data_IF_217979524474
#
_entry.id   IF_217979524474
#
_cell.length_a   1.000
_cell.length_b   1.000
_cell.length_c   1.000
_cell.angle_alpha   90.00
_cell.angle_beta   90.00
_cell.angle_gamma   90.00
#
_symmetry.space_group_name_H-M   'P 1'
#
loop_
_entity.id
_entity.type
_entity.pdbx_description
1 polymer ?
#
# COMPACT_ATOMS: atom_id res chain seq x y z
N UNK A 1 20.56 23.72 -17.59
CA UNK A 1 20.04 22.47 -16.82
C UNK A 1 18.38 21.90 -17.34
N UNK A 2 18.29 21.26 -17.83
CA UNK A 2 16.81 20.18 -17.69
C UNK A 2 16.65 19.90 -16.77
N UNK A 3 15.43 20.53 -16.14
CA UNK A 3 14.98 19.78 -14.36
C UNK A 3 14.42 18.39 -14.89
N UNK A 4 14.99 17.54 -14.70
CA UNK A 4 14.49 15.98 -15.57
C UNK A 4 12.97 16.19 -14.29
N UNK A 5 12.03 16.22 -14.85
CA UNK A 5 10.46 15.36 -15.24
C UNK A 5 10.50 14.37 -13.73
N UNK A 6 10.33 14.59 -12.08
CA UNK A 6 10.04 13.39 -11.49
C UNK A 6 9.51 12.19 -11.74
N UNK A 7 8.36 12.89 -12.48
CA UNK A 7 7.62 11.70 -13.04
C UNK A 7 8.33 10.59 -14.10
N UNK A 8 8.87 11.16 -14.60
CA UNK A 8 9.73 10.38 -15.76
C UNK A 8 10.53 9.80 -15.17
N UNK A 9 11.39 10.06 -14.17
CA UNK A 9 12.81 9.34 -13.24
C UNK A 9 11.58 8.15 -12.66
N UNK A 10 10.70 8.39 -11.99
CA UNK A 10 9.83 7.37 -11.29
C UNK A 10 9.11 5.91 -12.24
N UNK A 11 8.73 6.85 -13.67
CA UNK A 11 8.41 5.76 -13.98
C UNK A 11 9.64 4.91 -14.78
N UNK A 12 10.57 5.34 -15.04
CA UNK A 12 11.95 4.72 -15.51
C UNK A 12 12.45 3.49 -14.83
N UNK A 13 12.58 4.10 -12.88
CA UNK A 13 12.57 3.17 -12.12
C UNK A 13 11.57 2.57 -12.40
N UNK A 14 10.91 2.59 -11.74
CA UNK A 14 9.45 1.33 -11.95
C UNK A 14 9.55 0.66 -13.31
N UNK A 15 9.92 0.52 -14.20
CA UNK A 15 10.25 -0.49 -15.79
C UNK A 15 11.67 -0.88 -15.28
N UNK A 16 12.81 0.13 -15.06
CA UNK A 16 13.63 -0.85 -14.22
C UNK A 16 13.63 -2.12 -13.42
N UNK A 17 12.98 -1.82 -12.31
CA UNK A 17 12.87 -2.65 -11.11
C UNK A 17 11.74 -3.68 -11.42
N UNK A 18 10.46 -3.72 -12.59
CA UNK A 18 10.06 -4.96 -12.56
C UNK A 18 10.89 -6.13 -14.00
N UNK A 19 12.13 -5.84 -14.05
CA UNK A 19 13.13 -7.02 -14.76
C UNK A 19 13.78 -7.46 -13.94
N UNK A 20 13.93 -7.14 -12.04
CA UNK A 20 14.77 -7.49 -11.42
C UNK A 20 13.69 -8.48 -10.35
N UNK A 21 14.52 -9.14 -9.60
CA UNK A 21 14.05 -10.21 -9.20
C UNK A 21 13.16 -10.10 -7.81
N UNK A 22 13.49 -9.15 -7.40
CA UNK A 22 12.78 -8.52 -6.05
C UNK A 22 11.78 -7.04 -6.76
N UNK A 23 11.39 -7.24 -7.75
CA UNK A 23 10.41 -6.34 -8.31
C UNK A 23 9.18 -6.38 -7.11
N UNK A 24 9.09 -6.68 -6.84
CA UNK A 24 7.27 -7.12 -5.66
C UNK A 24 7.80 -6.02 -4.85
N UNK A 25 8.55 -6.36 -3.99
CA UNK A 25 8.91 -5.55 -2.53
C UNK A 25 8.87 -4.10 -2.93
N UNK A 26 10.19 -3.74 -4.00
CA UNK A 26 10.62 -2.78 -4.28
C UNK A 26 9.46 -1.51 -4.94
N UNK A 27 8.52 -2.41 -5.12
CA UNK A 27 7.33 -1.29 -5.95
C UNK A 27 7.18 -1.36 -4.36
N UNK A 28 6.31 -2.15 -3.83
CA UNK A 28 5.51 -1.76 -2.40
C UNK A 28 6.19 -0.67 -1.72
N UNK A 29 8.29 -0.89 -1.72
CA UNK A 29 8.34 0.41 -0.64
C UNK A 29 7.74 1.79 -1.55
N UNK A 30 8.27 1.75 -3.14
CA UNK A 30 7.47 2.86 -3.75
C UNK A 30 6.60 3.76 -3.29
N UNK A 31 5.26 2.49 -3.60
CA UNK A 31 4.14 3.22 -3.42
C UNK A 31 4.03 3.65 -2.05
N UNK A 32 4.55 2.99 -1.05
CA UNK A 32 4.31 3.44 0.04
C UNK A 32 5.21 4.84 0.64
N UNK A 33 6.25 5.18 0.00
CA UNK A 33 6.75 6.16 0.05
C UNK A 33 6.13 7.61 -0.72
N UNK A 34 4.92 7.44 -1.48
CA UNK A 34 4.29 8.36 -2.18
C UNK A 34 3.30 9.07 -1.23
N UNK A 35 3.00 10.59 -1.33
CA UNK A 35 2.15 11.16 -0.41
C UNK A 35 0.82 10.62 -1.41
N UNK A 36 -0.13 10.58 0.02
CA UNK A 36 -1.51 10.34 -0.45
C UNK A 36 -2.29 11.49 -1.22
N UNK A 37 -3.53 10.96 -2.17
CA UNK A 37 -4.10 12.01 -2.49
C UNK A 37 -4.67 12.28 -1.98
N UNK A 38 -5.03 14.01 -2.15
CA UNK A 38 -6.32 14.57 -0.85
C UNK A 38 -7.05 15.52 -2.55
N UNK A 39 -8.09 15.73 -1.85
CA UNK A 39 -9.34 16.57 -2.61
C UNK A 39 -8.83 18.31 -2.45
N UNK A 40 -8.54 19.53 -3.04
CA UNK A 40 -8.05 20.36 -2.77
C UNK A 40 -9.00 21.51 -3.71
N UNK A 41 -9.41 22.72 -2.94
CA UNK A 41 -10.22 23.50 -3.78
C UNK A 41 -9.30 24.85 -4.44
N UNK A 42 -7.68 24.34 -4.28
CA UNK A 42 -7.23 25.01 -5.34
C UNK A 42 -6.25 24.14 -6.07
N UNK A 43 -6.17 25.36 -6.91
CA UNK A 43 -5.31 24.09 -8.37
C UNK A 43 -3.81 23.28 -8.18
N UNK A 44 -4.32 22.30 -8.09
CA UNK A 44 -3.16 20.68 -7.80
C UNK A 44 -2.97 20.03 -9.08
N UNK A 45 -1.72 19.79 -9.08
CA UNK A 45 -1.18 18.85 -10.20
C UNK A 45 -1.46 17.06 -9.70
N UNK A 46 -1.87 16.54 -10.45
CA UNK A 46 -2.18 14.82 -9.92
C UNK A 46 -0.95 14.31 -10.64
N UNK A 47 -0.21 13.99 -9.86
CA UNK A 47 1.13 13.71 -9.86
C UNK A 47 1.60 12.59 -10.92
N UNK A 48 0.81 11.12 -10.22
CA UNK A 48 0.85 10.11 -10.85
C UNK A 48 0.36 10.10 -12.12
N UNK A 49 -0.59 10.57 -12.43
CA UNK A 49 -1.15 10.69 -13.96
C UNK A 49 -1.13 12.24 -14.70
N UNK A 50 0.03 12.93 -14.27
CA UNK A 50 0.60 13.69 -14.93
C UNK A 50 0.14 14.58 -15.79
N UNK A 51 -1.13 14.99 -14.89
CA UNK A 51 -2.30 15.90 -15.09
C UNK A 51 -1.72 16.98 -14.43
N UNK A 52 -2.17 18.40 -14.60
CA UNK A 52 -1.50 19.80 -14.71
C UNK A 52 -3.19 20.52 -13.53
N UNK A 53 -4.25 19.74 -14.37
CA UNK A 53 -6.17 19.98 -13.87
C UNK A 53 -6.23 17.92 -13.98
N UNK A 54 -6.87 18.22 -12.64
CA UNK A 54 -7.45 16.96 -12.41
C UNK A 54 -8.67 16.96 -11.34
N UNK A 55 -9.85 16.39 -11.57
CA UNK A 55 -11.46 16.56 -10.64
C UNK A 55 -11.62 15.21 -11.15
N UNK A 56 -12.44 14.55 -10.18
CA UNK A 56 -13.32 13.34 -10.31
C UNK A 56 -14.38 13.91 -11.00
N UNK A 57 -14.96 13.12 -11.29
CA UNK A 57 -16.67 13.51 -12.37
C UNK A 57 -17.62 12.62 -12.57
N UNK A 58 -17.35 11.39 -12.74
CA UNK A 58 -17.75 9.79 -13.13
C UNK A 58 -18.57 9.04 -12.74
N UNK A 59 -18.06 9.56 -11.13
CA UNK A 59 -18.96 8.54 -10.10
C UNK A 59 -19.86 9.82 -8.77
N UNK A 60 -20.73 10.27 -8.93
CA UNK A 60 -21.59 11.31 -8.43
C UNK A 60 -22.29 10.79 -7.06
N UNK A 61 -22.52 9.69 -7.91
CA UNK A 61 -23.69 8.51 -7.05
C UNK A 61 -22.72 7.95 -5.25
N UNK A 62 -21.52 7.73 -5.39
CA UNK A 62 -20.31 7.37 -4.16
C UNK A 62 -19.78 8.55 -3.99
N UNK A 63 -19.27 8.94 -4.67
CA UNK A 63 -17.95 10.52 -4.49
C UNK A 63 -19.16 11.93 -4.25
N UNK A 64 -18.61 12.69 -3.44
CA UNK A 64 -19.29 13.67 -3.07
C UNK A 64 -18.65 14.85 -4.01
N UNK A 65 -17.47 14.41 -4.09
CA UNK A 65 -16.57 15.79 -4.75
C UNK A 65 -16.87 15.75 -6.44
N UNK A 66 -17.73 14.65 -6.98
CA UNK A 66 -17.90 14.25 -8.16
C UNK A 66 -19.43 15.04 -8.36
N UNK A 67 -20.40 15.00 -7.46
CA UNK A 67 -21.53 15.99 -7.23
C UNK A 67 -21.24 17.44 -7.23
N UNK A 68 -20.13 17.52 -6.51
CA UNK A 68 -19.73 19.15 -6.27
C UNK A 68 -19.35 20.01 -7.51
N UNK A 69 -18.58 18.75 -8.66
CA UNK A 69 -17.80 19.10 -9.73
C UNK A 69 -19.41 19.36 -10.87
N UNK A 70 -20.62 18.24 -10.87
CA UNK A 70 -21.27 18.67 -11.72
C UNK A 70 -21.81 19.94 -11.51
N UNK A 71 -22.71 20.09 -9.73
CA UNK A 71 -23.24 21.34 -9.78
C UNK A 71 -22.25 22.26 -10.44
N UNK A 72 -21.00 22.85 -10.36
CA UNK A 72 -20.07 23.80 -10.92
C UNK A 72 -20.33 24.07 -12.08
N UNK A 73 -20.18 22.86 -12.62
CA UNK A 73 -20.24 23.22 -14.15
C UNK A 73 -21.80 23.36 -14.72
N UNK A 74 -22.87 22.72 -13.87
CA UNK A 74 -23.97 22.82 -14.42
C UNK A 74 -24.17 24.68 -14.40
N UNK A 75 -24.16 25.12 -12.81
CA UNK A 75 -23.77 26.31 -12.84
C UNK A 75 -23.29 27.89 -13.82
N UNK A 76 -21.71 26.72 -14.25
CA UNK A 76 -21.17 27.61 -15.53
C UNK A 76 -21.90 27.69 -16.77
N UNK A 77 -22.61 26.13 -17.47
CA UNK A 77 -23.64 26.54 -18.53
C UNK A 77 -24.72 27.10 -18.50
N UNK A 78 -25.67 27.44 -17.09
CA UNK A 78 -26.90 28.08 -16.96
C UNK A 78 -25.78 29.74 -16.85
N UNK A 79 -25.01 30.06 -16.89
CA UNK A 79 -24.39 31.44 -16.57
C UNK A 79 -24.84 32.35 -15.40
N UNK A 80 -24.59 31.21 -13.79
CA UNK A 80 -25.18 31.78 -12.66
C UNK A 80 -24.19 32.02 -12.35
N UNK A 81 -22.91 31.50 -12.08
CA UNK A 81 -21.73 31.63 -11.68
C UNK A 81 -21.20 30.96 -10.54
N UNK A 82 -19.90 31.05 -10.08
CA UNK A 82 -19.84 29.60 -8.87
C UNK A 82 -21.34 29.20 -8.01
N UNK A 83 -21.65 28.10 -7.57
CA UNK A 83 -22.46 27.71 -6.75
C UNK A 83 -22.00 27.96 -5.33
N UNK A 84 -20.29 27.96 -4.73
CA UNK A 84 -19.66 27.48 -3.86
C UNK A 84 -18.76 28.72 -3.96
N UNK A 85 -18.64 29.41 -2.53
CA UNK A 85 -17.37 30.46 -2.20
C UNK A 85 -16.31 29.30 -1.96
N UNK A 86 -14.88 29.86 -1.92
CA UNK A 86 -13.39 29.53 -2.02
C UNK A 86 -13.58 28.58 -0.45
N UNK A 87 -14.58 29.05 0.73
CA UNK A 87 -14.18 28.59 1.95
C UNK A 87 -15.39 27.26 1.50
N UNK A 88 -16.34 27.33 1.40
CA UNK A 88 -17.06 26.58 0.95
C UNK A 88 -16.46 25.04 0.89
N UNK A 89 -15.39 25.27 -0.71
CA UNK A 89 -14.61 24.07 -1.48
C UNK A 89 -13.70 23.79 -1.02
N UNK A 90 -13.53 24.54 0.12
CA UNK A 90 -11.96 24.55 0.52
C UNK A 90 -12.76 22.71 1.80
N UNK A 91 -13.36 23.48 2.93
CA UNK A 91 -14.48 22.46 3.81
C UNK A 91 -14.98 21.62 2.92
N UNK A 92 -15.23 21.74 2.32
CA UNK A 92 -15.90 20.14 1.21
C UNK A 92 -14.92 19.15 0.87
N UNK A 93 -13.50 19.65 0.29
CA UNK A 93 -12.20 19.23 -0.09
C UNK A 93 -11.97 18.27 1.24
N UNK A 94 -11.99 18.96 2.60
CA UNK A 94 -11.51 18.69 3.80
C UNK A 94 -11.95 17.55 3.88
N UNK A 95 -13.14 17.47 4.29
CA UNK A 95 -14.43 16.48 4.47
C UNK A 95 -13.94 15.37 3.66
N UNK A 96 -14.33 15.41 2.21
CA UNK A 96 -13.88 14.26 1.22
C UNK A 96 -12.73 13.80 0.93
N UNK A 97 -11.40 14.58 1.85
CA UNK A 97 -10.09 14.04 2.10
C UNK A 97 -10.41 12.38 3.07
N UNK A 98 -11.06 13.23 4.07
CA UNK A 98 -11.17 12.41 5.28
C UNK A 98 -12.05 11.50 5.07
N UNK A 99 -12.97 11.71 4.56
CA UNK A 99 -13.80 10.19 4.38
C UNK A 99 -13.46 9.30 3.03
N UNK A 100 -12.34 9.80 2.21
CA UNK A 100 -12.06 9.07 1.34
C UNK A 100 -10.92 8.02 1.96
N UNK A 101 -10.33 8.85 3.38
CA UNK A 101 -9.03 7.76 3.86
C UNK A 101 -10.07 7.03 4.85
N UNK A 102 -10.82 7.29 5.41
CA UNK A 102 -11.47 6.32 6.34
C UNK A 102 -12.40 5.20 5.64
N UNK A 103 -12.97 5.76 4.17
CA UNK A 103 -12.97 4.14 3.38
C UNK A 103 -12.01 3.34 3.26
N UNK A 104 -10.71 3.93 2.52
CA UNK A 104 -9.46 3.22 2.04
C UNK A 104 -9.33 2.31 3.25
N UNK A 105 -9.33 2.51 4.83
CA UNK A 105 -9.51 1.85 6.13
C UNK A 105 -10.17 1.13 6.18
N UNK A 106 -11.82 0.80 5.68
CA UNK A 106 -12.17 -0.06 5.66
C UNK A 106 -12.36 -1.06 4.59
N UNK A 107 -12.10 -0.46 3.38
CA UNK A 107 -11.62 -1.66 2.51
C UNK A 107 -10.75 -2.63 3.12
N UNK A 108 -9.43 -2.09 3.40
CA UNK A 108 -8.42 -2.31 3.89
C UNK A 108 -8.56 -3.64 5.09
N UNK A 109 -9.32 -3.51 6.09
CA UNK A 109 -9.58 -3.78 7.44
C UNK A 109 -10.37 -5.23 6.90
N UNK A 110 -11.37 -4.96 5.76
CA UNK A 110 -12.41 -6.11 5.02
C UNK A 110 -11.35 -6.69 4.48
N UNK A 111 -10.35 -6.43 3.43
CA UNK A 111 -9.48 -7.15 2.72
C UNK A 111 -8.36 -7.84 3.52
N UNK A 112 -8.08 -7.48 4.52
CA UNK A 112 -7.53 -8.80 5.91
C UNK A 112 -8.40 -9.88 6.25
N UNK A 113 -9.53 -9.35 6.56
CA UNK A 113 -10.18 -10.18 6.58
C UNK A 113 -10.44 -11.48 6.17
N UNK A 114 -10.72 -11.04 4.91
CA UNK A 114 -11.31 -12.19 3.31
C UNK A 114 -9.71 -12.83 3.25
N UNK A 115 -8.16 -12.08 3.77
CA UNK A 115 -7.50 -12.97 3.34
C UNK A 115 -7.20 -13.65 4.38
N UNK A 116 -7.51 -13.52 5.43
CA UNK A 116 -7.67 -15.03 7.34
C UNK A 116 -8.49 -15.72 6.21
N UNK A 117 -10.24 -15.72 5.84
CA UNK A 117 -10.35 -16.72 5.31
C UNK A 117 -10.05 -17.56 4.48
N UNK A 118 -9.50 -16.80 3.25
CA UNK A 118 -8.78 -17.53 2.21
C UNK A 118 -7.80 -18.80 2.98
N UNK A 119 -6.84 -18.16 4.10
CA UNK A 119 -5.76 -18.59 4.42
C UNK A 119 -6.18 -19.75 5.63
N UNK A 120 -7.64 -19.76 6.09
CA UNK A 120 -7.83 -21.04 6.88
C UNK A 120 -8.15 -21.99 6.78
N UNK A 121 -8.21 -22.41 5.33
CA UNK A 121 -8.13 -23.24 4.14
C UNK A 121 -7.06 -23.90 3.61
N UNK A 122 -5.60 -23.24 3.92
CA UNK A 122 -4.54 -23.37 3.65
C UNK A 122 -3.56 -23.68 4.68
N UNK A 123 -3.49 -23.87 6.40
CA UNK A 123 -3.06 -23.98 7.25
C UNK A 123 -2.67 -24.97 7.67
N UNK A 124 -1.15 -25.40 7.60
CA UNK A 124 -0.52 -26.64 7.51
C UNK A 124 -0.13 -26.73 5.88
N UNK A 125 -0.28 -25.95 4.89
CA UNK A 125 -0.04 -26.03 3.60
C UNK A 125 1.59 -25.28 3.56
N UNK A 126 2.40 -25.75 2.30
CA UNK A 126 3.29 -25.07 2.42
C UNK A 126 3.45 -23.93 0.99
N UNK A 127 4.35 -23.04 1.13
CA UNK A 127 4.06 -22.09 -0.20
C UNK A 127 5.27 -21.31 -0.28
N UNK A 128 5.87 -20.72 -1.38
CA UNK A 128 6.99 -19.94 -1.20
C UNK A 128 6.21 -18.52 -1.50
N UNK A 129 7.28 -17.61 -0.57
CA UNK A 129 6.53 -16.30 -0.08
C UNK A 129 8.13 -15.04 -0.24
N UNK A 130 7.65 -13.89 -0.54
CA UNK A 130 8.61 -13.31 -0.83
C UNK A 130 8.39 -11.72 0.35
N UNK A 131 9.32 -11.83 1.26
CA UNK A 131 9.73 -10.97 2.24
C UNK A 131 9.14 -9.10 1.59
N UNK A 132 8.48 -8.75 2.21
CA UNK A 132 7.60 -7.45 1.61
C UNK A 132 7.57 -5.96 2.87
N UNK A 133 7.92 -6.95 4.19
CA UNK A 133 8.73 -6.03 5.17
C UNK A 133 9.14 -6.25 6.04
N UNK A 134 10.13 -5.72 6.88
CA UNK A 134 11.01 -6.39 7.79
C UNK A 134 10.98 -4.81 9.46
N UNK A 135 10.65 -5.66 10.10
CA UNK A 135 10.51 -5.02 11.22
C UNK A 135 11.37 -5.99 12.49
N UNK A 136 11.61 -4.87 13.87
CA UNK A 136 12.42 -5.92 14.70
C UNK A 136 11.90 -7.11 15.01
N UNK A 137 10.78 -7.37 15.42
CA UNK A 137 9.53 -8.70 15.83
C UNK A 137 9.56 -9.81 14.80
N UNK A 138 10.17 -9.33 13.46
CA UNK A 138 9.58 -10.18 12.72
C UNK A 138 9.31 -9.72 11.19
N UNK A 139 9.28 -11.05 10.06
CA UNK A 139 8.83 -10.16 8.50
C UNK A 139 7.42 -10.39 8.43
N UNK A 140 7.14 -9.25 7.39
CA UNK A 140 5.70 -9.79 6.47
C UNK A 140 6.25 -10.03 5.08
N UNK A 141 4.95 -11.30 5.04
CA UNK A 141 5.79 -11.90 3.78
C UNK A 141 4.66 -11.89 2.65
N UNK A 142 4.67 -11.86 1.42
CA UNK A 142 3.54 -12.07 0.38
C UNK A 142 3.81 -13.87 0.10
N UNK A 143 2.38 -14.20 0.35
CA UNK A 143 2.45 -15.59 -0.42
C UNK A 143 1.99 -15.92 -1.66
N UNK A 144 3.11 -16.91 -2.06
CA UNK A 144 2.98 -16.90 -3.93
C UNK A 144 1.68 -17.94 -3.88
N UNK A 145 1.04 -17.55 -4.84
CA UNK A 145 -0.34 -18.51 -5.49
C UNK A 145 -1.59 -18.12 -4.61
N UNK A 146 -1.59 -17.36 -3.65
CA UNK A 146 -2.80 -16.78 -2.83
C UNK A 146 -2.83 -14.79 -2.74
N UNK A 147 -1.81 -14.65 -3.03
CA UNK A 147 -2.13 -13.02 -3.27
C UNK A 147 -2.32 -12.34 -2.06
N UNK A 148 -2.12 -12.75 -0.75
CA UNK A 148 -2.11 -12.94 0.60
C UNK A 148 -0.98 -12.51 1.25
N UNK A 149 -0.60 -11.72 2.46
CA UNK A 149 0.51 -11.05 3.37
C UNK A 149 0.21 -12.20 4.86
N UNK A 150 0.85 -12.73 5.53
CA UNK A 150 1.19 -13.01 6.46
C UNK A 150 2.87 -12.56 7.46
N UNK A 151 2.50 -12.64 8.45
CA UNK A 151 3.53 -12.33 9.56
C UNK A 151 4.16 -13.58 10.15
N UNK A 152 5.67 -13.59 9.94
CA UNK A 152 6.77 -14.88 10.40
C UNK A 152 7.06 -13.99 11.39
N UNK A 153 6.99 -14.23 13.01
CA UNK A 153 7.49 -13.84 14.60
C UNK A 153 8.76 -14.14 14.29
N UNK A 154 9.85 -13.44 15.11
CA UNK A 154 11.22 -13.60 14.85
C UNK A 154 11.34 -14.91 15.65
N UNK A 155 10.49 -15.79 16.28
CA UNK A 155 11.05 -16.62 17.12
C UNK A 155 10.58 -17.94 16.34
N UNK A 156 9.74 -17.94 15.00
CA UNK A 156 9.40 -18.89 13.84
C UNK A 156 10.50 -18.78 12.56
N UNK A 157 11.72 -17.77 12.90
CA UNK A 157 12.72 -17.80 12.10
C UNK A 157 13.25 -18.70 12.37
N UNK A 158 14.69 -18.72 11.80
CA UNK A 158 15.87 -20.18 12.17
C UNK A 158 16.62 -19.80 13.54
N UNK A 159 16.65 -20.79 14.27
CA UNK A 159 17.40 -20.33 15.73
C UNK A 159 18.27 -19.42 15.79
N UNK A 160 18.37 -18.22 16.45
CA UNK A 160 19.18 -17.65 16.91
C UNK A 160 19.09 -17.05 18.24
N UNK A 161 20.50 -16.99 19.43
CA UNK A 161 20.23 -15.87 20.77
C UNK A 161 19.25 -14.34 20.13
N UNK A 162 19.49 -13.83 19.19
CA UNK A 162 18.73 -12.52 18.80
C UNK A 162 18.92 -12.24 17.35
N UNK A 163 18.41 -11.18 17.06
CA UNK A 163 18.68 -10.85 15.98
C UNK A 163 18.56 -9.52 15.88
N UNK A 164 19.16 -8.88 14.83
CA UNK A 164 19.61 -7.20 14.54
C UNK A 164 19.07 -6.56 13.69
N UNK A 165 18.10 -5.40 13.80
CA UNK A 165 17.28 -4.83 12.98
C UNK A 165 17.91 -4.17 12.38
N UNK A 166 18.37 -4.27 11.01
CA UNK A 166 19.34 -2.78 10.17
C UNK A 166 17.71 -2.58 9.43
N UNK A 167 17.40 -1.17 9.72
CA UNK A 167 16.14 -0.34 9.19
C UNK A 167 16.09 0.44 7.70
N UNK A 168 17.77 0.77 7.61
CA UNK A 168 17.94 1.57 6.48
C UNK A 168 18.39 0.15 5.28
N UNK A 169 19.00 -0.89 5.88
CA UNK A 169 18.97 -2.00 5.11
C UNK A 169 17.62 -3.54 4.94
N UNK A 170 16.52 -2.55 5.68
CA UNK A 170 15.60 -3.76 5.70
C UNK A 170 16.08 -4.73 5.92
N UNK A 171 16.74 -5.46 6.37
CA UNK A 171 17.21 -6.79 6.85
C UNK A 171 17.15 -6.94 8.79
N UNK A 172 16.75 -8.19 9.10
CA UNK A 172 17.17 -9.16 10.15
C UNK A 172 18.23 -9.83 9.68
N UNK A 173 19.67 -9.77 10.68
CA UNK A 173 20.64 -10.49 10.91
C UNK A 173 20.58 -11.19 12.17
N UNK A 174 21.14 -12.54 11.93
CA UNK A 174 21.43 -13.57 13.06
C UNK A 174 22.13 -12.83 13.69
N UNK A 175 22.67 -13.24 15.33
CA UNK A 175 23.52 -13.10 16.11
C UNK A 175 25.05 -13.82 15.15
N UNK A 176 25.18 -14.88 14.77
CA UNK A 176 26.10 -15.38 14.33
C UNK A 176 26.33 -15.23 12.63
N UNK A 177 25.42 -14.36 12.35
CA UNK A 177 25.64 -13.39 10.92
C UNK A 177 25.22 -14.85 9.67
N UNK A 178 24.63 -15.77 10.25
CA UNK A 178 24.71 -16.61 8.98
C UNK A 178 23.95 -16.83 8.71
N UNK A 179 22.05 -16.03 9.13
CA UNK A 179 20.82 -15.95 8.37
C UNK A 179 20.58 -14.54 8.64
N UNK A 180 20.22 -14.03 6.99
CA UNK A 180 19.89 -12.59 6.89
C UNK A 180 18.67 -12.73 6.13
N UNK A 181 17.50 -11.94 6.27
CA UNK A 181 16.38 -11.93 6.04
C UNK A 181 16.20 -10.67 5.83
N UNK A 182 16.06 -10.16 4.51
CA UNK A 182 16.20 -9.08 3.75
C UNK A 182 15.20 -9.02 2.91
N UNK A 183 14.54 -7.27 3.12
CA UNK A 183 13.21 -7.01 2.03
C UNK A 183 13.39 -7.57 0.45
N UNK A 184 12.77 -8.71 -0.14
CA UNK A 184 12.69 -8.92 -1.23
C UNK A 184 12.79 -10.62 -1.30
N UNK A 185 13.83 -11.18 -0.43
CA UNK A 185 13.86 -12.36 -0.03
C UNK A 185 12.89 -13.72 -0.39
N UNK A 186 13.38 -14.68 -1.03
CA UNK A 186 11.95 -15.92 -0.81
C UNK A 186 12.55 -16.62 -0.23
N UNK A 187 12.03 -17.26 0.72
CA UNK A 187 11.79 -18.86 1.70
C UNK A 187 10.74 -19.51 1.41
N UNK A 188 10.66 -20.56 1.41
CA UNK A 188 9.61 -21.80 2.12
C UNK A 188 8.91 -21.69 3.02
N UNK A 189 8.05 -21.53 3.07
CA UNK A 189 7.24 -21.48 4.29
C UNK A 189 5.61 -22.28 5.13
N UNK A 190 5.60 -22.25 5.78
CA UNK A 190 4.18 -22.65 6.34
C UNK A 190 3.22 -21.93 6.88
N UNK A 191 1.44 -21.74 6.46
CA UNK A 191 0.86 -21.06 7.58
C UNK A 191 0.46 -21.87 8.70
N UNK A 192 1.14 -21.50 9.76
CA UNK A 192 1.14 -21.69 11.52
C UNK A 192 -0.11 -22.00 11.65
N UNK A 193 -1.11 -20.95 11.98
CA UNK A 193 -2.19 -20.22 12.04
C UNK A 193 -2.89 -19.38 11.42
N UNK A 194 -4.40 -19.60 11.61
CA UNK A 194 -4.50 -18.17 11.31
C UNK A 194 -5.71 -17.47 12.78
N UNK A 195 -5.64 -16.18 12.76
CA UNK A 195 -6.56 -15.55 13.75
C UNK A 195 -7.14 -14.94 13.61
N UNK A 196 -8.73 -15.18 12.96
CA UNK A 196 -9.70 -13.81 12.04
C UNK A 196 -9.94 -13.26 13.20
N UNK A 197 -10.44 -13.07 14.11
CA UNK A 197 -10.81 -12.03 15.17
C UNK A 197 -10.12 -10.88 15.17
N UNK A 198 -8.40 -11.22 14.84
CA UNK A 198 -7.26 -10.49 14.57
C UNK A 198 -7.22 -9.80 13.56
N UNK A 199 -7.82 -10.57 12.45
CA UNK A 199 -7.10 -10.35 11.30
C UNK A 199 -5.81 -10.65 11.05
N UNK A 200 -5.09 -11.77 11.73
CA UNK A 200 -4.07 -12.48 11.52
C UNK A 200 -3.18 -13.76 10.87
N UNK A 201 -2.39 -13.93 10.12
CA UNK A 201 -2.07 -15.16 9.48
C UNK A 201 -0.49 -15.12 10.23
N UNK A 202 -0.27 -15.93 10.98
CA UNK A 202 1.35 -16.87 10.89
C UNK A 202 1.71 -17.43 10.17
N UNK A 203 2.91 -17.13 10.12
CA UNK A 203 3.60 -17.82 9.50
C UNK A 203 5.05 -18.91 9.98
N UNK A 204 5.40 -19.85 9.22
CA UNK A 204 6.37 -20.40 9.91
C UNK A 204 7.27 -20.92 8.83
N UNK A 205 9.19 -20.19 8.82
CA UNK A 205 10.25 -20.76 7.80
C UNK A 205 9.90 -22.25 7.53
N UNK A 206 10.19 -22.96 6.53
CA UNK A 206 10.30 -24.01 6.74
C UNK A 206 12.03 -24.31 6.57
N UNK A 207 12.57 -25.58 6.98
CA UNK A 207 14.38 -25.50 6.72
C UNK A 207 14.32 -26.11 5.10
#
# INVERSE_FOLDING_TARGET
MTESNPRKKLNNWLQEIKQKEKSLSLIYQILRSMKLAVYSGKESNHFALGLEEYCHFTSPIRRYSDLVTHRVIKSIIEKKGSPYSQDEIDKIATVCSDKDREAEKIVRESSKYLSCKCAEQHIGKEFYGEIVAVLEFGVFMHIDGLNIEGFCHIKNLKRSPYYVHDATAHSLTSANKNNIYALGDKFKIKIKSVETSRKRIDLKFIN
#
